data_IF_717410991496
#
_entry.id   IF_717410991496
#
_cell.length_a   1.000
_cell.length_b   1.000
_cell.length_c   1.000
_cell.angle_alpha   90.00
_cell.angle_beta   90.00
_cell.angle_gamma   90.00
#
_symmetry.space_group_name_H-M   'P 1'
#
loop_
_entity.id
_entity.type
_entity.pdbx_description
1 polymer ?
#
# COMPACT_ATOMS: atom_id res chain seq x y z
N UNK A 1 -8.34 -24.57 -18.82
CA UNK A 1 -8.25 -25.25 -19.74
C UNK A 1 -7.30 -25.39 -20.65
N UNK A 2 -6.70 -26.41 -21.98
CA UNK A 2 -5.67 -26.58 -22.22
C UNK A 2 -5.68 -26.23 -23.24
N UNK A 3 -4.50 -24.95 -23.75
CA UNK A 3 -4.47 -23.96 -24.68
C UNK A 3 -3.13 -23.42 -25.22
N UNK A 4 -2.59 -23.09 -26.41
CA UNK A 4 -1.83 -22.80 -26.62
C UNK A 4 -1.67 -20.86 -26.57
N UNK A 5 -0.55 -20.18 -25.93
CA UNK A 5 -0.68 -18.76 -25.95
C UNK A 5 0.23 -17.96 -26.66
N UNK A 6 -0.11 -17.07 -27.52
CA UNK A 6 1.09 -16.05 -28.35
C UNK A 6 0.94 -14.85 -27.50
N UNK A 7 1.89 -14.77 -27.72
CA UNK A 7 2.56 -12.98 -26.96
C UNK A 7 3.41 -12.35 -28.19
N UNK A 8 2.97 -11.49 -28.56
CA UNK A 8 4.10 -10.44 -29.55
C UNK A 8 3.82 -8.88 -28.73
N UNK A 9 5.08 -8.10 -28.84
CA UNK A 9 5.40 -7.05 -28.08
C UNK A 9 4.20 -7.34 -26.80
N UNK A 10 4.86 -7.60 -25.73
CA UNK A 10 3.83 -7.51 -24.12
C UNK A 10 2.53 -7.82 -24.41
N UNK A 11 1.93 -7.89 -25.58
CA UNK A 11 0.49 -8.69 -25.58
C UNK A 11 0.60 -9.90 -25.84
N UNK A 12 -0.69 -10.27 -24.95
CA UNK A 12 -1.70 -11.78 -25.68
C UNK A 12 -2.35 -11.44 -27.05
N UNK A 13 -1.59 -12.13 -27.76
CA UNK A 13 -2.41 -11.66 -29.38
C UNK A 13 -3.11 -12.52 -29.61
N UNK A 14 -2.88 -13.81 -29.19
CA UNK A 14 -4.45 -15.23 -29.33
C UNK A 14 -4.12 -16.14 -28.04
N UNK A 15 -5.28 -16.88 -27.98
CA UNK A 15 -5.54 -17.95 -27.06
C UNK A 15 -5.94 -18.68 -27.92
N UNK A 16 -5.71 -20.10 -28.17
CA UNK A 16 -6.27 -21.29 -29.09
C UNK A 16 -5.65 -22.40 -28.58
N UNK A 17 -6.82 -23.53 -28.83
CA UNK A 17 -6.34 -24.70 -28.82
C UNK A 17 -4.24 -25.31 -29.07
N UNK A 18 -4.42 -24.87 -30.53
CA UNK A 18 -3.32 -24.97 -30.68
C UNK A 18 -2.84 -23.65 -31.66
N UNK A 19 -1.42 -23.22 -31.46
CA UNK A 19 -1.47 -22.01 -32.81
C UNK A 19 0.29 -22.64 -33.57
N UNK A 20 0.21 -22.11 -34.48
CA UNK A 20 1.11 -22.03 -35.22
C UNK A 20 2.04 -20.61 -35.55
N UNK A 21 2.77 -20.37 -35.44
CA UNK A 21 4.10 -19.14 -35.04
C UNK A 21 5.20 -20.06 -35.45
N UNK A 22 5.57 -20.05 -36.52
CA UNK A 22 7.07 -20.85 -37.06
C UNK A 22 8.06 -20.07 -36.73
N UNK A 23 7.55 -18.99 -36.60
CA UNK A 23 9.04 -17.65 -35.91
C UNK A 23 9.15 -17.68 -34.56
N UNK A 24 7.58 -17.97 -33.79
CA UNK A 24 7.79 -17.76 -32.40
C UNK A 24 9.09 -18.72 -31.97
N UNK A 25 9.18 -18.04 -30.15
CA UNK A 25 10.10 -18.39 -28.98
C UNK A 25 8.87 -19.63 -28.52
N UNK A 26 9.20 -21.04 -28.49
CA UNK A 26 8.55 -21.78 -28.07
C UNK A 26 8.69 -22.18 -26.47
N UNK A 27 8.14 -21.77 -25.73
CA UNK A 27 8.34 -22.28 -24.23
C UNK A 27 6.99 -23.12 -23.90
N UNK A 28 7.63 -24.75 -23.51
CA UNK A 28 6.60 -26.00 -23.06
C UNK A 28 6.38 -25.50 -21.67
N UNK A 29 5.06 -25.21 -21.01
CA UNK A 29 4.96 -25.25 -19.74
C UNK A 29 4.60 -26.80 -19.00
N UNK A 30 4.53 -27.23 -20.13
CA UNK A 30 4.20 -29.13 -19.54
C UNK A 30 2.73 -29.41 -18.82
N UNK A 31 1.49 -28.91 -19.17
CA UNK A 31 0.81 -28.59 -18.54
C UNK A 31 0.45 -27.92 -17.60
N UNK A 32 1.16 -27.47 -17.21
CA UNK A 32 1.16 -26.12 -15.91
C UNK A 32 0.32 -25.15 -16.36
N UNK A 33 0.21 -24.34 -15.09
CA UNK A 33 -1.29 -22.97 -15.14
C UNK A 33 -0.45 -21.86 -15.20
N UNK A 34 -0.51 -21.39 -17.03
CA UNK A 34 -0.36 -20.30 -17.39
C UNK A 34 -1.59 -19.24 -16.70
N UNK A 35 -0.47 -18.14 -15.60
CA UNK A 35 -1.66 -17.00 -14.85
C UNK A 35 -0.82 -15.53 -15.15
N UNK A 36 -1.70 -14.84 -15.33
CA UNK A 36 -0.97 -13.19 -15.25
C UNK A 36 -0.29 -13.16 -13.73
N UNK A 37 0.74 -12.53 -14.27
CA UNK A 37 1.81 -11.96 -12.96
C UNK A 37 0.27 -11.24 -11.96
N UNK A 38 0.97 -11.82 -10.90
CA UNK A 38 0.32 -10.91 -9.68
C UNK A 38 0.90 -10.14 -9.26
N UNK A 39 -0.47 -8.95 -8.81
CA UNK A 39 -0.64 -7.32 -8.23
C UNK A 39 -0.64 -7.87 -6.53
N UNK A 40 1.50 -7.01 -5.81
CA UNK A 40 1.20 -7.01 -4.53
C UNK A 40 0.27 -5.63 -4.59
N UNK A 41 -0.81 -5.30 -3.60
CA UNK A 41 -1.01 -4.15 -3.76
C UNK A 41 -0.60 -3.31 -2.41
N UNK A 42 0.17 -4.27 -1.23
CA UNK A 42 0.05 -3.60 -0.54
C UNK A 42 2.02 -3.87 -0.20
N UNK A 43 2.68 -3.64 0.01
CA UNK A 43 4.12 -3.23 0.07
C UNK A 43 4.59 -1.70 0.82
N UNK A 44 5.85 -2.29 1.52
CA UNK A 44 6.26 -1.29 2.64
C UNK A 44 8.07 -1.67 2.37
N UNK A 45 8.56 -1.11 1.28
CA UNK A 45 10.48 -0.98 0.36
C UNK A 45 10.58 0.27 1.25
N UNK A 46 11.86 0.14 1.60
CA UNK A 46 12.42 1.33 2.86
C UNK A 46 11.91 2.22 3.07
N UNK A 47 11.33 1.51 3.87
CA UNK A 47 9.83 2.62 4.59
C UNK A 47 10.66 2.83 6.06
N UNK A 48 11.22 4.29 6.54
CA UNK A 48 11.34 4.74 8.35
C UNK A 48 10.22 4.63 8.72
N UNK A 49 10.31 3.68 9.84
CA UNK A 49 9.25 3.39 10.81
C UNK A 49 9.51 3.16 12.09
N UNK A 50 9.54 3.15 12.98
CA UNK A 50 9.55 2.82 14.40
C UNK A 50 11.25 2.91 14.75
N UNK A 51 11.42 3.97 14.59
CA UNK A 51 13.11 4.02 14.47
C UNK A 51 14.52 2.75 14.40
N UNK A 52 13.41 2.30 12.57
CA UNK A 52 14.21 1.06 12.01
C UNK A 52 13.67 1.74 10.54
N UNK A 53 14.52 0.78 9.79
CA UNK A 53 13.59 0.61 8.20
C UNK A 53 14.01 -0.63 8.13
N UNK A 54 12.56 -0.68 7.33
CA UNK A 54 12.09 -2.40 6.70
C UNK A 54 13.50 -2.38 5.57
N UNK A 55 13.66 -3.84 5.81
CA UNK A 55 14.64 -4.97 5.78
C UNK A 55 14.84 -4.86 3.93
N UNK A 56 14.01 -4.73 3.02
CA UNK A 56 13.82 -5.16 1.70
C UNK A 56 13.62 -3.11 1.01
N UNK A 57 14.74 -2.79 0.44
CA UNK A 57 14.56 -1.60 -0.56
C UNK A 57 13.61 -1.88 -1.85
N UNK A 58 13.54 -1.16 -3.24
CA UNK A 58 12.77 -1.50 -3.89
C UNK A 58 13.21 -2.45 -4.99
N UNK A 59 15.03 -2.86 -4.87
CA UNK A 59 15.51 -3.49 -5.50
C UNK A 59 15.38 -5.04 -5.41
N UNK A 60 15.71 -5.40 -4.10
CA UNK A 60 15.73 -7.06 -3.33
C UNK A 60 14.24 -7.25 -2.77
N UNK A 61 13.44 -6.22 -2.30
CA UNK A 61 12.12 -6.82 -2.50
C UNK A 61 11.18 -7.17 -3.71
N UNK A 62 11.48 -6.36 -5.20
CA UNK A 62 10.39 -6.26 -6.38
C UNK A 62 11.24 -7.27 -6.68
N UNK A 63 12.79 -7.61 -6.99
CA UNK A 63 13.42 -9.32 -7.41
C UNK A 63 12.69 -10.07 -6.47
N UNK A 64 12.28 -10.34 -5.08
CA UNK A 64 11.58 -11.05 -4.05
C UNK A 64 10.21 -11.23 -4.49
N UNK A 65 9.65 -10.68 -5.02
CA UNK A 65 8.11 -10.50 -5.92
C UNK A 65 8.25 -10.96 -7.31
N UNK A 66 9.16 -10.55 -7.81
CA UNK A 66 9.37 -11.08 -8.97
C UNK A 66 9.61 -13.16 -9.01
N UNK A 67 10.52 -13.41 -7.94
CA UNK A 67 10.64 -14.71 -8.26
C UNK A 67 9.21 -15.52 -7.37
N UNK A 68 8.13 -14.82 -7.06
CA UNK A 68 7.04 -15.37 -6.58
C UNK A 68 6.10 -15.38 -7.26
N UNK A 69 6.37 -14.57 -8.28
CA UNK A 69 5.16 -14.24 -9.69
C UNK A 69 4.54 -13.34 -9.71
N UNK A 70 4.70 -12.07 -8.52
CA UNK A 70 4.60 -10.77 -8.73
C UNK A 70 5.11 -9.70 -9.00
N UNK A 71 4.51 -9.11 -10.59
CA UNK A 71 5.10 -8.55 -11.32
C UNK A 71 4.68 -7.14 -11.55
N UNK A 72 3.76 -6.66 -10.26
CA UNK A 72 3.24 -5.71 -10.38
C UNK A 72 3.47 -5.68 -8.44
N UNK A 73 3.91 -4.20 -8.24
CA UNK A 73 4.03 -3.87 -6.26
C UNK A 73 3.11 -2.11 -6.44
N UNK A 74 2.29 -2.26 -5.40
CA UNK A 74 2.20 -1.21 -5.20
C UNK A 74 2.36 -0.96 -3.92
N UNK A 75 3.25 0.51 -3.31
CA UNK A 75 3.97 1.13 -2.03
C UNK A 75 3.80 1.91 -1.88
N UNK A 76 3.90 2.52 -0.71
CA UNK A 76 2.77 3.37 0.14
C UNK A 76 4.17 4.92 0.16
N UNK A 77 3.61 5.81 -0.69
CA UNK A 77 4.41 6.92 -0.24
C UNK A 77 3.98 7.58 0.98
N UNK A 78 5.03 7.56 1.66
CA UNK A 78 4.75 8.37 2.80
C UNK A 78 5.90 9.95 3.22
N UNK A 79 5.27 10.52 3.16
CA UNK A 79 5.77 12.04 3.54
C UNK A 79 5.83 11.89 5.46
N UNK A 80 6.81 12.49 5.44
CA UNK A 80 6.45 13.06 7.68
C UNK A 80 5.79 14.18 7.73
N UNK A 81 5.37 13.68 8.63
CA UNK A 81 4.39 15.53 9.38
C UNK A 81 4.50 16.18 8.92
N UNK A 82 4.48 17.64 8.25
CA UNK A 82 5.04 18.64 7.85
C UNK A 82 5.11 18.91 6.61
N UNK A 83 5.53 17.43 5.42
CA UNK A 83 6.02 17.85 4.34
C UNK A 83 4.60 17.88 3.67
N UNK A 84 4.85 18.12 2.24
CA UNK A 84 3.76 17.82 0.90
C UNK A 84 3.61 16.56 0.50
N UNK A 85 2.31 16.20 0.19
CA UNK A 85 2.36 15.23 -0.77
C UNK A 85 3.44 14.89 -2.09
N UNK A 86 3.89 16.08 -2.50
CA UNK A 86 4.73 16.07 -3.77
C UNK A 86 6.00 15.33 -3.48
N UNK A 87 6.54 16.28 -1.93
CA UNK A 87 7.86 15.81 -1.65
C UNK A 87 7.79 14.29 -1.01
N UNK A 88 6.76 13.56 -0.43
CA UNK A 88 6.09 12.33 -0.07
C UNK A 88 6.47 11.28 -1.72
N UNK A 89 5.73 12.03 -2.30
CA UNK A 89 5.76 10.89 -4.05
C UNK A 89 7.05 11.31 -4.38
N UNK A 90 7.83 12.69 -4.90
CA UNK A 90 9.40 12.84 -5.30
C UNK A 90 10.48 11.63 -4.35
N UNK A 91 9.99 11.58 -3.07
CA UNK A 91 10.70 10.75 -2.13
C UNK A 91 10.46 9.38 -2.68
N UNK A 92 9.67 8.60 -2.96
CA UNK A 92 9.21 7.44 -3.43
C UNK A 92 9.60 7.22 -4.96
N UNK A 93 9.51 7.99 -5.90
CA UNK A 93 9.84 7.62 -7.45
C UNK A 93 11.84 8.04 -7.21
N UNK A 94 12.44 8.66 -6.44
CA UNK A 94 13.74 8.45 -6.11
C UNK A 94 14.35 7.24 -5.60
N UNK A 95 13.63 6.57 -4.71
CA UNK A 95 13.92 5.01 -4.28
C UNK A 95 13.68 4.24 -5.10
N UNK A 96 12.56 4.24 -6.11
CA UNK A 96 12.05 2.88 -6.74
C UNK A 96 12.48 3.77 -8.49
N UNK A 97 13.00 4.61 -8.96
CA UNK A 97 13.08 4.42 -10.13
C UNK A 97 14.29 4.01 -10.69
N UNK A 98 14.62 3.32 -11.71
CA UNK A 98 15.40 2.74 -12.22
C UNK A 98 15.72 1.39 -11.15
N UNK A 99 15.06 1.10 -9.89
CA UNK A 99 15.58 0.32 -8.80
C UNK A 99 14.49 -1.14 -8.95
N UNK A 100 13.71 -0.68 -9.20
CA UNK A 100 12.55 -1.69 -8.89
C UNK A 100 12.22 -2.64 -10.62
N UNK A 101 12.12 -3.92 -10.63
CA UNK A 101 12.76 -4.43 -10.92
C UNK A 101 11.18 -5.08 -11.63
N UNK A 102 10.39 -4.91 -10.92
CA UNK A 102 9.05 -5.07 -11.67
C UNK A 102 8.23 -3.88 -11.89
N UNK A 103 6.77 -3.65 -12.63
CA UNK A 103 6.05 -2.46 -12.82
C UNK A 103 5.80 -2.23 -11.32
N UNK A 104 5.52 -0.93 -10.73
CA UNK A 104 5.25 -0.38 -9.65
C UNK A 104 4.18 0.76 -9.48
N UNK A 105 3.68 0.81 -8.72
CA UNK A 105 2.68 2.26 -8.39
C UNK A 105 2.61 2.65 -6.84
N UNK A 106 2.17 3.43 -6.48
CA UNK A 106 2.01 4.22 -5.21
C UNK A 106 0.52 4.57 -5.10
N UNK A 107 -0.18 3.82 -3.23
CA UNK A 107 -0.62 4.56 -2.70
C UNK A 107 -0.34 5.76 -2.17
N UNK A 108 -1.09 7.08 -1.91
CA UNK A 108 -0.56 8.26 -1.13
C UNK A 108 -0.83 8.18 0.30
N UNK A 109 0.22 8.18 1.39
CA UNK A 109 -0.20 8.36 2.47
C UNK A 109 -1.05 10.09 3.18
N UNK A 110 -2.00 10.69 4.00
CA UNK A 110 -2.33 11.57 4.80
C UNK A 110 -2.23 11.15 5.37
N UNK A 111 -0.83 11.82 6.47
CA UNK A 111 -0.54 11.99 7.61
C UNK A 111 -0.82 13.44 8.09
N UNK A 112 -1.56 14.72 7.35
CA UNK A 112 -1.87 15.67 7.92
C UNK A 112 -3.13 16.04 7.28
N UNK A 113 -3.50 17.51 7.29
CA UNK A 113 -4.81 17.58 6.63
C UNK A 113 -4.67 19.38 6.64
N UNK A 114 -4.53 20.07 6.05
CA UNK A 114 -4.77 21.39 5.49
C UNK A 114 -5.04 22.43 4.37
N UNK A 115 -5.37 23.22 4.03
CA UNK A 115 -5.42 23.64 2.29
C UNK A 115 -4.71 23.09 1.69
N UNK A 116 -2.83 23.16 2.23
CA UNK A 116 -2.00 22.58 1.20
C UNK A 116 -2.15 21.63 0.62
N UNK A 117 -2.26 20.67 1.57
CA UNK A 117 -2.79 19.14 1.62
C UNK A 117 -3.92 18.66 0.65
N UNK A 118 -5.09 19.60 0.43
CA UNK A 118 -6.21 19.09 0.15
C UNK A 118 -6.32 19.88 -1.35
N UNK A 119 -5.57 20.86 -1.69
CA UNK A 119 -5.28 21.17 -2.90
C UNK A 119 -4.46 20.33 -3.98
N UNK A 120 -3.22 19.89 -3.07
CA UNK A 120 -2.33 18.34 -3.78
C UNK A 120 -2.93 17.00 -4.01
N UNK A 121 -3.94 17.04 -3.65
CA UNK A 121 -4.96 15.98 -4.25
C UNK A 121 -5.57 15.39 -5.45
N UNK A 122 -5.90 17.24 -5.92
CA UNK A 122 -5.99 17.12 -7.45
C UNK A 122 -4.72 16.96 -8.26
N UNK A 123 -3.46 17.13 -7.84
CA UNK A 123 -2.25 16.89 -8.16
C UNK A 123 -1.73 15.41 -8.47
N UNK A 124 -1.98 14.46 -7.44
CA UNK A 124 -1.84 13.45 -7.10
C UNK A 124 -2.54 12.53 -7.82
N UNK A 125 -3.84 13.16 -8.25
CA UNK A 125 -4.50 12.07 -9.68
C UNK A 125 -4.12 12.64 -10.36
N UNK A 126 -3.63 13.83 -11.38
CA UNK A 126 -3.21 14.22 -12.11
C UNK A 126 -1.67 13.04 -12.53
N UNK A 127 -0.86 13.02 -11.62
CA UNK A 127 0.48 11.75 -11.50
C UNK A 127 -0.56 10.91 -11.74
N UNK A 128 -1.67 9.96 -11.52
CA UNK A 128 -2.06 9.23 -11.77
C UNK A 128 -2.44 8.01 -10.21
N UNK A 129 -2.16 8.96 -9.51
CA UNK A 129 -1.88 8.16 -8.14
C UNK A 129 -3.57 8.43 -7.51
N UNK A 130 -4.54 7.16 -7.65
CA UNK A 130 -5.95 7.65 -7.11
C UNK A 130 -6.23 6.44 -6.28
N UNK A 131 -5.52 6.22 -5.58
CA UNK A 131 -5.35 5.35 -3.82
C UNK A 131 -4.61 6.05 -2.97
N UNK A 132 -5.47 6.01 -1.45
CA UNK A 132 -4.77 7.11 -0.81
C UNK A 132 -4.91 5.78 0.67
N UNK A 133 -4.05 6.60 1.61
CA UNK A 133 -3.61 5.47 3.06
C UNK A 133 -3.98 6.57 4.00
N UNK A 134 -4.70 6.72 5.24
CA UNK A 134 -5.14 7.18 6.47
C UNK A 134 -4.59 6.18 7.34
N UNK A 135 -4.03 6.83 8.80
CA UNK A 135 -3.91 5.70 10.32
C UNK A 135 -4.69 6.62 11.13
N UNK A 136 -5.06 5.62 12.00
CA UNK A 136 -6.08 5.87 13.21
C UNK A 136 -5.39 5.44 14.34
N UNK A 137 -3.99 5.17 14.52
CA UNK A 137 -2.89 5.14 15.45
C UNK A 137 -1.68 5.48 14.80
N UNK A 138 -0.27 5.32 15.44
CA UNK A 138 1.04 5.42 15.10
C UNK A 138 1.02 6.88 15.18
N UNK A 139 1.42 7.74 16.29
CA UNK A 139 1.46 8.87 16.37
C UNK A 139 2.00 10.21 15.13
N UNK A 140 3.40 9.61 14.54
CA UNK A 140 3.88 10.27 13.36
C UNK A 140 3.03 10.18 12.20
N UNK A 141 1.56 9.10 12.09
CA UNK A 141 1.21 9.05 10.53
C UNK A 141 -0.23 9.67 11.02
N UNK A 142 -1.16 9.58 12.14
CA UNK A 142 -2.00 9.52 12.45
C UNK A 142 -2.46 10.62 12.52
N UNK A 143 -3.84 10.68 11.99
CA UNK A 143 -4.75 11.97 11.70
C UNK A 143 -6.01 11.64 12.27
N UNK A 144 -6.93 13.18 12.84
CA UNK A 144 -8.12 13.21 13.58
C UNK A 144 -9.51 12.73 12.69
N UNK A 145 -10.17 12.68 13.15
CA UNK A 145 -11.77 12.26 12.92
C UNK A 145 -12.35 13.57 12.12
N UNK A 146 -12.20 14.45 11.79
CA UNK A 146 -12.55 15.97 11.37
C UNK A 146 -11.44 15.89 9.85
N UNK A 147 -10.44 15.42 10.28
CA UNK A 147 -9.28 15.98 9.38
C UNK A 147 -9.65 14.41 8.09
N UNK A 148 -9.98 13.39 8.73
CA UNK A 148 -10.17 12.24 7.68
C UNK A 148 -11.95 12.31 7.23
N UNK A 149 -12.68 13.11 7.70
CA UNK A 149 -13.46 13.48 7.25
C UNK A 149 -14.18 14.37 5.91
N UNK A 150 -12.87 15.34 5.93
CA UNK A 150 -12.31 16.22 5.17
C UNK A 150 -11.68 15.60 3.99
N UNK A 151 -10.76 14.42 4.31
CA UNK A 151 -10.43 13.53 3.45
C UNK A 151 -11.04 12.90 2.53
N UNK A 152 -11.57 12.21 3.07
CA UNK A 152 -12.64 11.44 2.66
C UNK A 152 -13.52 12.01 1.98
N UNK A 153 -14.36 13.12 2.07
CA UNK A 153 -14.80 13.93 0.99
C UNK A 153 -14.25 14.33 0.08
N UNK A 154 -13.10 14.75 0.12
CA UNK A 154 -12.50 15.26 -1.25
C UNK A 154 -12.23 13.87 -1.78
N UNK A 155 -11.52 12.73 -1.36
CA UNK A 155 -11.22 11.93 -2.05
C UNK A 155 -12.73 11.37 -2.83
N UNK A 156 -13.80 10.98 -2.08
CA UNK A 156 -15.42 10.87 -2.64
C UNK A 156 -15.24 11.89 -4.62
N UNK A 157 -14.93 13.09 -3.95
CA UNK A 157 -15.70 13.84 -5.33
C UNK A 157 -14.66 13.21 -6.54
N UNK A 158 -13.61 12.87 -6.07
CA UNK A 158 -12.51 11.91 -7.65
C UNK A 158 -13.05 10.69 -7.94
N UNK A 159 -14.06 10.42 -7.13
CA UNK A 159 -13.86 8.80 -7.02
C UNK A 159 -12.47 8.07 -6.63
N UNK A 160 -11.85 8.82 -6.01
CA UNK A 160 -10.87 7.51 -5.12
C UNK A 160 -11.03 6.76 -4.41
N UNK A 161 -10.39 5.82 -4.16
CA UNK A 161 -10.23 5.03 -3.16
C UNK A 161 -9.65 5.54 -1.81
N UNK A 162 -9.52 4.92 -0.43
CA UNK A 162 -8.72 5.14 0.97
C UNK A 162 -8.92 3.82 1.52
N UNK A 163 -7.64 3.47 1.54
CA UNK A 163 -7.44 2.48 3.10
C UNK A 163 -7.07 3.21 4.02
N UNK A 164 -7.53 2.39 5.62
CA UNK A 164 -7.21 2.80 6.87
C UNK A 164 -6.94 1.97 7.46
N UNK A 165 -5.76 2.48 8.30
CA UNK A 165 -5.12 1.31 9.51
C UNK A 165 -5.91 1.76 10.52
N UNK A 166 -7.03 1.00 11.17
CA UNK A 166 -7.93 1.28 11.85
C UNK A 166 -7.83 0.34 12.90
N UNK A 167 -7.61 1.30 14.29
CA UNK A 167 -7.00 1.04 16.28
C UNK A 167 -6.89 2.27 16.97
N UNK A 168 -7.55 2.06 17.73
CA UNK A 168 -8.25 3.31 18.93
C UNK A 168 -6.08 3.09 19.50
N UNK A 169 -5.86 4.19 19.12
CA UNK A 169 -4.58 4.48 19.73
C UNK A 169 -4.35 5.13 20.83
N UNK A 170 -5.47 5.17 21.77
CA UNK A 170 -5.76 6.00 23.19
C UNK A 170 -5.60 5.16 24.21
N UNK A 171 -6.43 4.13 24.01
CA UNK A 171 -6.60 2.73 24.74
C UNK A 171 -5.43 1.82 24.65
N UNK A 172 -4.25 1.68 22.87
CA UNK A 172 -3.43 0.81 23.26
C UNK A 172 -2.26 1.65 24.09
N UNK A 173 -2.12 2.79 23.67
CA UNK A 173 -0.57 3.17 24.58
C UNK A 173 -1.13 3.40 25.87
N UNK A 174 -2.48 3.69 26.29
CA UNK A 174 -2.71 3.24 27.94
C UNK A 174 -2.31 1.98 28.34
N UNK A 175 -2.92 0.59 27.39
CA UNK A 175 -2.46 -0.47 27.32
C UNK A 175 -1.14 -1.01 27.59
N UNK A 176 -0.37 0.09 26.62
CA UNK A 176 1.14 -0.32 26.50
C UNK A 176 1.90 0.38 27.56
N UNK A 177 1.66 1.46 28.41
CA UNK A 177 1.93 2.55 29.23
C UNK A 177 1.60 1.30 30.53
N UNK A 178 0.58 0.54 30.45
CA UNK A 178 0.41 -0.30 31.81
C UNK A 178 1.62 -1.57 31.60
N UNK A 179 1.55 -2.41 30.76
CA UNK A 179 2.52 -3.17 30.49
C UNK A 179 4.22 -3.25 31.01
N UNK A 180 4.47 -2.04 30.45
CA UNK A 180 5.64 -1.36 30.51
C UNK A 180 6.13 -0.99 32.08
N UNK A 181 5.30 -0.56 32.85
CA UNK A 181 4.97 -0.28 34.16
C UNK A 181 5.39 -1.33 35.19
N UNK A 182 4.74 -2.59 34.47
CA UNK A 182 4.86 -4.06 34.93
C UNK A 182 5.88 -4.58 34.44
N UNK A 183 6.55 -4.07 33.83
CA UNK A 183 8.21 -4.83 33.70
C UNK A 183 7.58 -6.01 31.63
N UNK A 184 6.31 -5.88 31.75
CA UNK A 184 5.67 -6.83 30.83
C UNK A 184 6.46 -6.49 29.31
N UNK A 185 7.23 -6.77 29.30
CA UNK A 185 8.09 -6.12 27.72
C UNK A 185 8.69 -7.02 26.54
N UNK A 186 8.42 -8.11 26.99
CA UNK A 186 8.21 -9.50 26.19
C UNK A 186 7.61 -9.58 24.74
N UNK A 187 7.75 -9.67 23.69
CA UNK A 187 6.88 -9.58 21.97
C UNK A 187 5.47 -9.78 22.57
N UNK A 188 5.26 -11.37 23.19
CA UNK A 188 3.59 -11.69 23.94
C UNK A 188 3.08 -10.87 24.52
N UNK A 189 3.34 -9.37 24.90
CA UNK A 189 3.09 -8.33 25.03
C UNK A 189 2.23 -7.37 24.41
N UNK A 190 2.33 -7.80 22.98
CA UNK A 190 2.26 -6.96 21.89
C UNK A 190 0.45 -7.27 21.19
N UNK A 191 0.22 -8.66 21.57
CA UNK A 191 -1.09 -9.16 21.59
C UNK A 191 -1.83 -8.65 22.30
N UNK A 192 -1.56 -8.40 23.74
CA UNK A 192 -2.23 -7.99 24.64
C UNK A 192 -2.48 -6.39 25.11
N UNK A 193 -2.11 -6.06 24.31
CA UNK A 193 -1.92 -4.21 24.30
C UNK A 193 -2.75 -3.75 22.82
N UNK A 194 -2.90 -4.94 21.80
CA UNK A 194 -4.10 -4.73 21.09
C UNK A 194 -4.74 -5.95 20.71
N UNK A 195 -6.17 -6.12 21.60
CA UNK A 195 -7.26 -6.64 21.41
C UNK A 195 -8.29 -6.12 20.03
N UNK A 196 -8.13 -7.31 20.05
CA UNK A 196 -9.42 -7.39 18.49
C UNK A 196 -10.64 -6.41 18.48
N UNK A 197 -11.08 -6.27 19.81
CA UNK A 197 -12.12 -4.84 20.05
C UNK A 197 -12.03 -3.43 19.68
N UNK A 198 -10.42 -3.26 19.67
CA UNK A 198 -10.13 -2.01 19.68
C UNK A 198 -9.68 -1.62 17.99
N UNK A 199 -9.74 -2.48 17.42
CA UNK A 199 -9.57 -2.75 16.09
C UNK A 199 -11.05 -2.46 15.24
N UNK A 200 -12.05 -3.13 16.18
CA UNK A 200 -13.59 -3.09 15.70
C UNK A 200 -14.47 -1.85 16.41
N UNK A 201 -13.91 -1.26 16.99
CA UNK A 201 -14.38 0.03 17.33
C UNK A 201 -13.79 1.12 16.22
N UNK A 202 -12.36 1.33 16.09
CA UNK A 202 -11.85 1.81 15.17
C UNK A 202 -12.51 1.80 14.04
N UNK A 203 -12.94 0.73 13.15
CA UNK A 203 -13.42 -0.02 12.19
C UNK A 203 -15.30 1.36 12.32
N UNK A 204 -15.78 0.55 13.27
CA UNK A 204 -16.87 1.50 13.12
C UNK A 204 -17.23 2.66 13.37
N UNK A 205 -16.15 3.54 13.77
CA UNK A 205 -15.61 4.77 13.90
C UNK A 205 -15.55 5.27 12.46
N UNK A 206 -14.74 4.32 11.24
CA UNK A 206 -14.41 4.57 10.19
C UNK A 206 -15.78 4.99 9.44
N UNK A 207 -16.31 4.12 9.78
CA UNK A 207 -17.44 3.77 8.74
C UNK A 207 -18.37 5.31 9.19
N UNK A 208 -18.53 5.67 10.11
CA UNK A 208 -19.96 6.23 10.33
C UNK A 208 -19.17 7.55 9.73
N UNK A 209 -17.73 8.22 10.26
CA UNK A 209 -17.38 9.09 9.74
C UNK A 209 -17.43 9.38 7.75
N UNK A 210 -17.57 7.94 7.49
CA UNK A 210 -17.57 7.99 5.75
C UNK A 210 -19.21 7.88 5.39
N UNK A 211 -19.60 7.92 6.56
CA UNK A 211 -21.70 8.01 6.42
C UNK A 211 -21.91 9.46 6.14
N UNK A 212 -21.05 10.15 6.46
CA UNK A 212 -21.35 11.71 6.82
C UNK A 212 -21.20 12.64 5.38
#
# INVERSE_FOLDING_TARGET
RRADVLVEDEKILRVARSISAPEATVIDVEGQLLLPGFIDAHTHFDLDVCSTTTADDFFSGSRSALRGGTTTVVDFACPNKGETLHQGLELWHRKADGSCCCDYGFHMTIDDWNPGIEAEIDDMYAAGISSFKMYMTYPAMMIGDEAMYHALKKLREKGGICGVHCENSGVIDALIAEKKAAGEMGVGSHPRTRPDFLEAEAVSRLLRIAQA
#
